data_IF_660401887181
#
_entry.id   IF_660401887181
#
_cell.length_a   1.000
_cell.length_b   1.000
_cell.length_c   1.000
_cell.angle_alpha   90.00
_cell.angle_beta   90.00
_cell.angle_gamma   90.00
#
_symmetry.space_group_name_H-M   'P 1'
#
loop_
_entity.id
_entity.type
_entity.pdbx_description
1 polymer ?
#
# COMPACT_ATOMS: atom_id res chain seq x y z
N UNK A 1 4.41 -3.77 5.44
CA UNK A 1 4.04 -2.41 4.80
C UNK A 1 5.51 -2.08 4.10
N UNK A 2 4.80 -1.38 3.20
CA UNK A 2 5.92 -0.76 2.30
C UNK A 2 6.84 -0.09 2.90
N UNK A 3 8.18 -0.55 3.03
CA UNK A 3 9.03 0.66 3.73
C UNK A 3 9.09 0.42 5.31
N UNK A 4 8.03 -0.55 5.86
CA UNK A 4 8.84 -0.90 6.98
C UNK A 4 9.64 -1.62 7.44
N UNK A 5 10.92 -1.56 8.72
CA UNK A 5 11.70 -2.91 9.11
C UNK A 5 10.58 -4.28 8.96
N UNK A 6 11.66 -4.98 8.49
CA UNK A 6 11.01 -6.12 8.58
C UNK A 6 10.47 -6.79 9.81
N UNK A 7 8.81 -7.27 9.59
CA UNK A 7 8.45 -7.40 11.22
C UNK A 7 9.20 -8.17 11.56
N UNK A 8 9.43 -8.51 12.89
CA UNK A 8 9.77 -9.28 14.44
C UNK A 8 9.62 -10.48 13.45
N UNK A 9 11.30 -11.75 13.71
CA UNK A 9 11.46 -12.84 12.79
C UNK A 9 10.59 -13.38 12.52
N UNK A 10 10.52 -14.19 11.71
CA UNK A 10 9.70 -15.01 10.57
C UNK A 10 9.36 -15.88 11.83
N UNK A 11 8.24 -16.21 12.54
CA UNK A 11 7.96 -17.33 13.44
C UNK A 11 7.93 -18.98 12.56
N UNK A 12 8.92 -19.77 12.89
CA UNK A 12 8.50 -20.92 12.02
C UNK A 12 7.86 -22.16 13.27
N UNK A 13 7.13 -22.40 12.44
CA UNK A 13 6.39 -23.47 13.59
C UNK A 13 6.83 -24.62 13.34
N UNK A 14 7.34 -25.90 14.26
CA UNK A 14 7.97 -26.77 14.43
C UNK A 14 7.39 -27.55 15.40
N UNK A 15 6.27 -28.65 14.31
CA UNK A 15 5.59 -29.63 15.06
C UNK A 15 6.04 -31.45 14.80
N UNK A 16 5.12 -32.40 15.65
CA UNK A 16 6.04 -33.79 15.37
C UNK A 16 7.01 -33.73 16.59
N UNK A 17 7.71 -33.32 17.50
CA UNK A 17 8.65 -33.54 17.85
C UNK A 17 8.22 -32.78 19.48
N UNK A 18 9.07 -33.49 20.53
CA UNK A 18 9.09 -33.00 21.95
C UNK A 18 10.59 -31.97 22.52
N UNK A 19 11.16 -31.82 21.39
CA UNK A 19 12.76 -30.59 21.06
C UNK A 19 12.42 -30.22 20.07
N UNK A 20 11.94 -29.47 19.78
CA UNK A 20 12.14 -28.20 18.71
C UNK A 20 13.25 -28.39 19.14
N UNK A 21 13.83 -27.27 19.76
CA UNK A 21 15.19 -26.57 20.13
C UNK A 21 16.49 -27.48 19.66
N UNK A 22 16.02 -28.74 19.36
CA UNK A 22 17.36 -29.67 18.74
C UNK A 22 17.19 -29.11 17.02
N UNK A 23 15.91 -28.84 16.37
CA UNK A 23 16.30 -28.67 15.22
C UNK A 23 16.94 -27.89 14.62
N UNK A 24 17.86 -27.65 13.72
CA UNK A 24 18.38 -26.87 13.13
C UNK A 24 17.59 -26.41 12.01
N UNK A 25 18.09 -24.96 11.44
CA UNK A 25 16.88 -24.40 10.04
C UNK A 25 17.32 -22.94 10.32
N UNK A 26 17.22 -22.72 9.02
CA UNK A 26 17.99 -21.17 8.46
C UNK A 26 16.45 -20.87 7.55
N UNK A 27 16.55 -19.15 7.73
CA UNK A 27 15.38 -18.85 7.15
C UNK A 27 15.72 -17.60 6.01
N UNK A 28 15.26 -17.37 4.70
CA UNK A 28 16.08 -16.23 4.42
C UNK A 28 14.00 -15.50 3.89
N UNK A 29 14.26 -14.15 3.41
CA UNK A 29 13.54 -13.83 2.72
C UNK A 29 14.08 -12.83 1.74
N UNK A 30 13.62 -13.10 0.73
CA UNK A 30 14.28 -12.44 -0.70
C UNK A 30 14.00 -10.55 -0.19
N UNK A 31 15.22 -10.23 -0.69
CA UNK A 31 14.90 -8.75 -0.26
C UNK A 31 14.12 -7.61 -1.27
N UNK A 32 13.76 -6.62 -0.65
CA UNK A 32 13.32 -5.94 -1.28
C UNK A 32 11.98 -5.39 -0.10
N UNK A 33 11.72 -3.63 -0.64
CA UNK A 33 10.36 -3.11 0.05
C UNK A 33 9.26 -2.86 -0.72
N UNK A 34 9.96 -3.13 -1.97
CA UNK A 34 8.76 -2.75 -2.94
C UNK A 34 7.15 -3.55 -3.23
N UNK A 35 5.95 -2.85 -3.63
CA UNK A 35 4.89 -3.64 -3.51
C UNK A 35 4.86 -5.05 -4.22
N UNK A 36 4.82 -6.10 -4.08
CA UNK A 36 5.02 -7.45 -4.56
C UNK A 36 5.04 -8.60 -3.24
N UNK A 37 5.65 -9.67 -3.87
CA UNK A 37 5.20 -11.56 -2.69
C UNK A 37 6.74 -11.57 -3.24
N UNK A 38 7.30 -11.51 -1.97
CA UNK A 38 8.42 -11.75 -1.24
C UNK A 38 8.86 -13.51 -0.99
N UNK A 39 9.70 -14.43 -1.19
CA UNK A 39 9.67 -16.26 -0.58
C UNK A 39 10.39 -16.08 0.07
N UNK A 40 9.60 -16.42 1.67
CA UNK A 40 10.36 -17.09 2.65
C UNK A 40 10.69 -18.39 2.82
N UNK A 41 11.99 -18.29 2.60
CA UNK A 41 12.55 -19.62 2.29
C UNK A 41 13.27 -20.22 3.49
N UNK A 42 12.77 -21.36 4.05
CA UNK A 42 13.28 -22.24 4.96
C UNK A 42 13.65 -23.57 4.92
N UNK A 43 15.28 -23.75 5.52
CA UNK A 43 16.10 -24.50 4.83
C UNK A 43 16.77 -25.16 6.18
N UNK A 44 17.14 -26.13 5.75
CA UNK A 44 18.13 -27.31 6.70
C UNK A 44 18.44 -28.37 6.69
N UNK A 45 18.83 -29.11 7.32
CA UNK A 45 19.18 -30.67 7.55
C UNK A 45 17.88 -31.39 7.81
N UNK A 46 17.34 -32.37 6.16
CA UNK A 46 16.04 -33.33 6.54
C UNK A 46 16.49 -34.51 7.11
N UNK A 47 17.72 -34.66 7.68
CA UNK A 47 18.28 -35.84 9.13
C UNK A 47 19.06 -34.77 9.95
N UNK A 48 18.25 -34.83 10.93
CA UNK A 48 18.58 -34.49 12.51
C UNK A 48 18.09 -35.65 13.59
N UNK A 49 19.22 -35.90 13.90
CA UNK A 49 19.11 -36.88 14.86
C UNK A 49 18.73 -38.14 14.68
N UNK A 50 17.00 -38.26 15.30
CA UNK A 50 15.79 -39.26 14.63
C UNK A 50 14.93 -39.23 13.93
N UNK A 51 15.09 -38.12 13.66
CA UNK A 51 14.20 -37.15 12.69
C UNK A 51 14.33 -36.81 11.14
N UNK A 52 13.04 -37.23 10.52
CA UNK A 52 13.17 -36.78 8.79
C UNK A 52 12.66 -35.32 8.94
N UNK A 53 12.97 -33.95 8.69
CA UNK A 53 12.30 -32.77 8.94
C UNK A 53 12.47 -32.45 7.35
N UNK A 54 11.05 -32.04 7.37
CA UNK A 54 10.38 -31.03 5.99
C UNK A 54 10.24 -30.24 6.33
N UNK A 55 11.09 -29.06 5.66
CA UNK A 55 11.23 -27.51 5.20
C UNK A 55 9.48 -27.31 4.62
N UNK A 56 9.03 -26.53 5.14
CA UNK A 56 7.87 -25.48 4.20
C UNK A 56 7.88 -24.59 3.88
N UNK A 57 8.36 -23.80 2.65
CA UNK A 57 8.50 -22.56 2.70
C UNK A 57 7.06 -21.50 2.51
N UNK A 58 7.27 -20.28 2.69
CA UNK A 58 6.44 -19.16 3.32
C UNK A 58 6.78 -17.92 2.29
N UNK A 59 5.41 -17.42 2.05
CA UNK A 59 5.99 -16.05 1.30
C UNK A 59 5.19 -15.13 2.71
N UNK A 60 6.10 -13.73 2.14
CA UNK A 60 5.59 -12.20 2.86
C UNK A 60 5.07 -11.59 1.81
N UNK A 61 3.80 -10.89 2.13
CA UNK A 61 3.54 -9.81 1.04
C UNK A 61 3.19 -8.30 1.43
N UNK A 62 4.02 -7.30 0.09
CA UNK A 62 3.94 -6.08 0.57
C UNK A 62 2.47 -5.33 -0.23
N UNK A 63 1.21 -5.13 0.39
CA UNK A 63 0.55 -4.31 -0.53
C UNK A 63 0.03 -3.20 -0.70
N UNK A 64 -0.19 -2.42 -1.97
CA UNK A 64 -0.51 -1.12 -1.79
C UNK A 64 -1.09 -0.48 -0.83
N UNK A 65 -0.70 0.76 -0.43
CA UNK A 65 -1.50 1.54 0.72
C UNK A 65 -2.76 2.49 -0.47
N UNK A 66 -3.41 2.56 -0.04
CA UNK A 66 -5.00 3.22 -0.22
C UNK A 66 -4.16 4.74 0.09
N UNK A 67 -4.19 5.40 -1.26
CA UNK A 67 -4.66 6.55 -1.22
C UNK A 67 -5.95 7.97 -1.81
N UNK A 68 -6.45 8.53 -1.01
CA UNK A 68 -7.50 9.06 -0.81
C UNK A 68 -7.37 10.12 -1.41
N UNK A 69 -7.62 10.69 -2.92
CA UNK A 69 -7.53 12.35 -3.00
C UNK A 69 -9.26 13.01 -3.07
N UNK A 70 -9.32 13.96 -2.62
CA UNK A 70 -10.77 14.63 -2.31
C UNK A 70 -10.40 16.27 -2.81
N UNK A 71 -11.33 16.35 -3.24
CA UNK A 71 -11.01 17.55 -3.96
C UNK A 71 -11.82 18.96 -2.85
N UNK A 72 -11.30 20.18 -2.90
CA UNK A 72 -11.86 20.98 -1.82
C UNK A 72 -13.27 21.58 -2.22
N UNK A 73 -14.17 21.37 -1.04
CA UNK A 73 -15.18 22.69 -1.61
C UNK A 73 -15.07 23.83 -1.86
N UNK A 74 -15.46 24.61 -2.98
CA UNK A 74 -15.38 25.83 -3.64
C UNK A 74 -17.17 26.47 -3.47
N UNK A 75 -17.17 27.52 -2.91
CA UNK A 75 -18.21 28.19 -3.23
C UNK A 75 -18.16 29.62 -4.10
N UNK A 76 -19.16 29.44 -4.98
CA UNK A 76 -18.57 31.09 -6.43
C UNK A 76 -19.80 31.52 -5.98
N UNK A 77 -19.53 33.15 -5.81
CA UNK A 77 -21.12 33.41 -6.25
C UNK A 77 -20.93 33.64 -7.68
N UNK A 78 -22.45 33.69 -8.02
CA UNK A 78 -23.22 33.75 -9.02
C UNK A 78 -22.59 34.59 -9.99
N UNK A 79 -22.77 34.39 -11.11
CA UNK A 79 -21.80 35.11 -12.71
C UNK A 79 -20.06 34.99 -12.74
N UNK A 80 -19.50 34.60 -11.65
CA UNK A 80 -18.31 34.60 -11.31
C UNK A 80 -17.45 33.13 -12.05
N UNK A 81 -15.87 33.85 -12.63
CA UNK A 81 -15.41 32.53 -13.45
C UNK A 81 -15.62 31.25 -12.27
N UNK A 82 -15.22 30.05 -13.28
CA UNK A 82 -14.86 28.98 -12.77
C UNK A 82 -13.77 28.82 -12.28
N UNK A 83 -13.73 28.19 -10.91
CA UNK A 83 -12.99 28.97 -9.58
C UNK A 83 -11.90 27.32 -9.71
N UNK A 84 -10.56 27.88 -9.07
CA UNK A 84 -9.32 27.20 -9.39
C UNK A 84 -9.32 26.28 -8.39
N UNK A 85 -9.55 24.47 -8.77
CA UNK A 85 -10.04 23.56 -7.95
C UNK A 85 -8.86 22.78 -7.26
N UNK A 86 -9.05 22.66 -6.03
CA UNK A 86 -7.90 22.56 -5.33
C UNK A 86 -7.88 20.88 -4.62
N UNK A 87 -7.16 20.04 -4.68
CA UNK A 87 -7.67 18.93 -3.46
C UNK A 87 -6.30 18.40 -2.15
N UNK A 88 -7.06 17.90 -1.55
CA UNK A 88 -6.11 17.07 -0.19
C UNK A 88 -6.53 16.06 -0.22
N UNK A 89 -4.94 15.03 -0.06
CA UNK A 89 -4.35 13.62 -0.34
C UNK A 89 -4.54 13.14 1.28
N UNK A 90 -5.30 12.22 1.30
CA UNK A 90 -4.57 11.24 2.78
C UNK A 90 -4.05 9.81 2.46
N UNK A 91 -3.17 9.58 3.02
CA UNK A 91 -3.03 8.18 3.14
C UNK A 91 -1.45 8.04 2.63
N UNK A 92 -0.60 9.29 2.06
CA UNK A 92 0.60 8.83 2.37
C UNK A 92 1.68 8.67 3.27
N UNK A 93 3.25 7.92 3.06
CA UNK A 93 3.57 6.89 4.20
C UNK A 93 4.81 7.40 3.84
N UNK A 94 5.70 6.76 4.43
CA UNK A 94 6.62 6.70 4.36
C UNK A 94 7.54 7.84 3.79
N UNK A 95 6.98 8.98 4.27
CA UNK A 95 7.76 10.22 3.09
C UNK A 95 7.00 10.49 2.10
N UNK A 96 6.28 9.91 1.89
CA UNK A 96 6.05 9.88 0.18
C UNK A 96 4.97 11.26 0.07
N UNK A 97 4.82 11.61 -0.88
CA UNK A 97 4.05 13.19 -1.53
C UNK A 97 3.06 13.13 -2.59
N UNK A 98 2.96 14.45 -2.91
CA UNK A 98 1.97 14.62 -4.26
C UNK A 98 3.35 14.27 -5.37
N UNK A 99 4.37 14.66 -5.47
CA UNK A 99 5.35 14.70 -6.21
C UNK A 99 5.87 13.23 -6.67
N UNK A 100 5.30 11.94 -5.85
CA UNK A 100 5.63 10.58 -6.08
C UNK A 100 4.65 10.18 -6.82
N UNK A 101 3.34 10.80 -7.18
CA UNK A 101 2.21 10.63 -7.88
C UNK A 101 2.50 11.04 -9.66
N UNK A 102 2.37 10.20 -10.35
CA UNK A 102 2.38 10.20 -11.66
C UNK A 102 1.08 10.69 -12.45
N UNK A 103 0.83 11.13 -13.68
CA UNK A 103 -0.37 11.66 -14.39
C UNK A 103 -0.70 13.23 -13.82
N UNK A 104 -1.75 13.55 -14.53
CA UNK A 104 -2.19 14.65 -14.31
C UNK A 104 -3.69 15.11 -13.35
N UNK A 105 -3.44 15.90 -12.44
CA UNK A 105 -4.94 16.12 -11.56
C UNK A 105 -5.77 16.83 -12.01
N UNK A 106 -7.11 15.90 -12.52
CA UNK A 106 -8.26 16.69 -13.80
C UNK A 106 -9.22 16.90 -12.73
N UNK A 107 -9.54 18.37 -12.97
CA UNK A 107 -11.26 18.05 -11.78
C UNK A 107 -12.34 18.42 -12.65
N UNK A 108 -13.23 17.18 -13.00
CA UNK A 108 -14.47 17.08 -13.44
C UNK A 108 -15.75 18.07 -12.31
N UNK A 109 -16.06 19.02 -12.59
CA UNK A 109 -17.19 20.06 -12.45
C UNK A 109 -18.33 20.31 -13.35
N UNK A 110 -19.03 20.24 -12.80
CA UNK A 110 -20.70 20.74 -13.99
C UNK A 110 -20.77 22.37 -13.83
N UNK A 111 -20.40 23.05 -13.28
CA UNK A 111 -20.77 24.74 -12.84
C UNK A 111 -19.90 25.08 -14.54
N UNK A 112 -21.24 26.22 -14.67
CA UNK A 112 -20.60 26.95 -15.82
C UNK A 112 -21.61 28.54 -15.24
N UNK A 113 -20.49 29.41 -15.56
CA UNK A 113 -20.59 30.72 -15.17
C UNK A 113 -22.19 31.26 -15.64
N UNK A 114 -22.66 32.06 -15.39
CA UNK A 114 -24.46 32.70 -15.75
C UNK A 114 -25.86 31.13 -15.59
N UNK A 115 -25.15 30.35 -14.95
CA UNK A 115 -26.05 29.18 -15.31
C UNK A 115 -27.32 29.53 -13.95
N UNK A 116 -28.52 29.96 -14.84
CA UNK A 116 -29.65 30.54 -14.19
C UNK A 116 -30.72 30.10 -12.27
N UNK A 117 -29.68 29.46 -11.64
CA UNK A 117 -30.11 29.02 -10.58
C UNK A 117 -29.05 28.93 -9.48
N UNK A 118 -29.20 28.94 -8.66
CA UNK A 118 -28.46 28.67 -7.34
C UNK A 118 -28.50 26.55 -7.70
N UNK A 119 -27.03 26.32 -7.60
CA UNK A 119 -27.21 24.44 -7.78
C UNK A 119 -26.00 24.23 -7.19
N UNK A 120 -25.55 22.80 -6.53
CA UNK A 120 -24.40 22.38 -6.42
C UNK A 120 -24.22 21.40 -7.27
N UNK A 121 -22.74 21.40 -7.38
CA UNK A 121 -22.00 20.12 -8.29
C UNK A 121 -21.15 19.48 -7.74
N UNK A 122 -21.32 18.42 -7.63
CA UNK A 122 -19.70 17.73 -7.39
C UNK A 122 -18.43 17.93 -8.61
N UNK A 123 -17.33 18.16 -7.47
CA UNK A 123 -16.37 18.09 -7.83
C UNK A 123 -15.60 17.02 -7.71
N UNK A 124 -15.23 16.27 -9.06
CA UNK A 124 -14.52 14.71 -9.47
C UNK A 124 -13.39 14.87 -9.67
N UNK A 125 -12.60 14.94 -8.87
CA UNK A 125 -10.74 15.06 -8.95
C UNK A 125 -10.63 13.23 -9.70
N UNK A 126 -10.02 13.57 -10.92
CA UNK A 126 -9.22 12.16 -11.76
C UNK A 126 -7.81 12.75 -12.04
N UNK A 127 -7.20 11.46 -13.02
CA UNK A 127 -6.10 11.64 -13.68
C UNK A 127 -5.07 11.09 -13.16
N UNK A 128 -4.73 10.71 -11.78
CA UNK A 128 -3.80 10.80 -11.12
C UNK A 128 -3.27 9.07 -10.98
N UNK A 129 -2.30 8.99 -11.21
CA UNK A 129 -1.65 7.36 -11.23
C UNK A 129 -0.57 6.85 -10.45
N UNK A 130 -0.20 5.53 -9.82
CA UNK A 130 0.80 5.36 -9.10
C UNK A 130 1.64 4.88 -9.57
#
# INVERSE_FOLDING_TARGET
MYGDADPAPFSVNIDGTAYPELIAFDVERDAGENVGTYAVTVSGNEYQGNYQVSFVSGTFSITKRALTVTADYKNVVYTNAVPVYTATYNGFANGDDVSDLSGSLVFACGYAPNAAYSATFDIVPSGLTS
#
